data_IF_395248457571
#
_entry.id   IF_395248457571
#
_cell.length_a   1.000
_cell.length_b   1.000
_cell.length_c   1.000
_cell.angle_alpha   90.00
_cell.angle_beta   90.00
_cell.angle_gamma   90.00
#
_symmetry.space_group_name_H-M   'P 1'
#
loop_
_entity.id
_entity.type
_entity.pdbx_description
1 polymer ?
#
# COMPACT_ATOMS: atom_id res chain seq x y z
N UNK A 1 -21.23 -10.75 1.21
CA UNK A 1 -20.91 -9.75 0.16
C UNK A 1 -21.52 -8.48 -0.15
N UNK A 2 -22.26 -7.38 0.31
CA UNK A 2 -23.28 -6.13 0.30
C UNK A 2 -22.18 -5.34 1.18
N UNK A 3 -22.27 -5.96 2.04
CA UNK A 3 -21.12 -5.24 3.80
C UNK A 3 -20.06 -4.99 3.30
N UNK A 4 -19.16 -6.11 2.36
CA UNK A 4 -17.88 -5.90 1.78
C UNK A 4 -17.84 -4.78 0.44
N UNK A 5 -18.61 -4.96 -0.20
CA UNK A 5 -18.79 -3.76 -1.19
C UNK A 5 -19.06 -2.05 -0.87
N UNK A 6 -19.92 -2.21 0.53
CA UNK A 6 -19.66 -0.93 1.37
C UNK A 6 -18.48 -1.01 2.19
N UNK A 7 -17.89 -1.30 2.64
CA UNK A 7 -16.50 -1.01 2.82
C UNK A 7 -15.61 -1.19 2.07
N UNK A 8 -15.69 -1.82 0.88
CA UNK A 8 -14.74 -1.67 -0.44
C UNK A 8 -14.90 -0.04 -0.70
N UNK A 9 -16.54 0.63 -0.82
CA UNK A 9 -16.40 1.75 -1.32
C UNK A 9 -15.80 2.77 -0.42
N UNK A 10 -16.26 2.58 1.11
CA UNK A 10 -15.69 3.74 2.04
C UNK A 10 -13.88 3.76 2.39
N UNK A 11 -13.57 2.76 1.97
CA UNK A 11 -12.10 2.69 2.58
C UNK A 11 -11.31 3.93 1.54
N UNK A 12 -11.60 5.01 0.95
CA UNK A 12 -11.27 5.82 -0.13
C UNK A 12 -9.76 5.99 -0.26
N UNK A 13 -9.72 4.57 -1.08
CA UNK A 13 -8.70 4.43 -1.58
C UNK A 13 -8.28 4.19 -3.37
N UNK A 14 -8.56 5.00 -4.34
CA UNK A 14 -8.72 4.89 -5.69
C UNK A 14 -8.19 4.00 -6.24
N UNK A 15 -6.96 4.33 -5.92
CA UNK A 15 -5.59 3.71 -6.60
C UNK A 15 -5.43 2.32 -6.10
N UNK A 16 -6.24 1.58 -5.34
CA UNK A 16 -6.53 -0.01 -4.80
C UNK A 16 -8.15 -0.47 -5.64
N UNK A 17 -9.03 0.46 -5.40
CA UNK A 17 -10.32 0.36 -5.66
C UNK A 17 -10.49 0.13 -7.15
N UNK A 18 -10.13 0.79 -7.99
CA UNK A 18 -10.65 1.29 -9.29
C UNK A 18 -9.99 -0.02 -10.11
N UNK A 19 -8.32 -0.08 -10.12
CA UNK A 19 -7.98 -1.67 -10.69
C UNK A 19 -8.76 -2.81 -10.41
N UNK A 20 -9.39 -2.65 -8.87
CA UNK A 20 -9.89 -4.33 -8.82
C UNK A 20 -11.09 -4.49 -9.15
N UNK A 21 -12.00 -3.18 -9.38
CA UNK A 21 -13.17 -2.72 -9.97
C UNK A 21 -13.19 -3.27 -10.93
N UNK A 22 -12.15 -3.35 -11.90
CA UNK A 22 -12.16 -3.50 -13.31
C UNK A 22 -12.26 -5.24 -13.57
N UNK A 23 -11.48 -5.73 -12.53
CA UNK A 23 -11.04 -7.25 -12.56
C UNK A 23 -12.88 -7.74 -11.41
N UNK A 24 -13.22 -7.19 -11.16
CA UNK A 24 -14.39 -7.56 -9.90
C UNK A 24 -15.74 -7.88 -11.06
N UNK A 25 -15.96 -6.85 -12.15
CA UNK A 25 -16.50 -6.58 -13.37
C UNK A 25 -16.83 -7.46 -14.41
N UNK A 26 -15.45 -7.85 -14.49
CA UNK A 26 -14.97 -8.55 -15.62
C UNK A 26 -15.60 -10.31 -15.41
N UNK A 27 -15.30 -10.09 -13.94
CA UNK A 27 -15.26 -11.30 -13.60
C UNK A 27 -17.26 -11.46 -13.37
N UNK A 28 -17.59 -10.49 -12.59
CA UNK A 28 -19.05 -10.54 -12.68
C UNK A 28 -19.84 -10.63 -13.97
N UNK A 29 -19.36 -10.04 -14.82
CA UNK A 29 -19.93 -10.48 -16.40
C UNK A 29 -19.96 -11.80 -16.84
N UNK A 30 -18.21 -12.39 -16.83
CA UNK A 30 -18.30 -13.57 -17.29
C UNK A 30 -19.01 -14.69 -16.31
N UNK A 31 -19.08 -14.85 -15.25
CA UNK A 31 -20.12 -15.11 -14.03
C UNK A 31 -21.43 -15.52 -14.83
N UNK A 32 -21.88 -14.03 -14.79
CA UNK A 32 -23.54 -13.51 -15.72
C UNK A 32 -23.79 -14.85 -17.11
N UNK A 33 -22.77 -13.63 -17.82
CA UNK A 33 -22.96 -14.65 -19.55
C UNK A 33 -22.68 -15.71 -19.40
N UNK A 34 -21.82 -16.88 -18.67
CA UNK A 34 -22.25 -18.30 -18.48
C UNK A 34 -23.02 -18.79 -17.61
N UNK A 35 -23.76 -17.99 -16.83
CA UNK A 35 -25.02 -18.76 -16.17
C UNK A 35 -26.43 -18.15 -16.73
N UNK A 36 -26.73 -17.37 -17.42
CA UNK A 36 -27.50 -16.16 -17.76
C UNK A 36 -28.65 -17.15 -18.26
N UNK A 37 -28.85 -18.58 -19.03
CA UNK A 37 -29.44 -19.48 -19.57
C UNK A 37 -30.09 -20.49 -18.48
N UNK A 38 -29.37 -20.60 -17.47
CA UNK A 38 -29.65 -21.20 -16.33
C UNK A 38 -30.47 -20.84 -15.02
N UNK A 39 -30.11 -18.95 -15.12
CA UNK A 39 -30.58 -18.15 -14.31
C UNK A 39 -32.45 -18.72 -13.82
N UNK A 40 -32.98 -19.15 -12.94
CA UNK A 40 -34.10 -19.08 -12.24
C UNK A 40 -34.03 -18.70 -11.00
N UNK A 41 -35.05 -17.47 -11.14
CA UNK A 41 -35.20 -16.56 -9.61
C UNK A 41 -37.11 -16.90 -9.45
N UNK A 42 -37.05 -16.54 -8.03
CA UNK A 42 -38.23 -16.84 -7.50
C UNK A 42 -38.28 -15.43 -7.02
N UNK A 43 -40.04 -15.02 -6.15
CA UNK A 43 -40.27 -13.96 -5.48
C UNK A 43 -39.63 -14.08 -4.26
N UNK A 44 -38.87 -14.68 -3.56
CA UNK A 44 -38.66 -15.04 -2.48
C UNK A 44 -36.72 -14.29 -2.79
N UNK A 45 -36.81 -14.80 -3.90
CA UNK A 45 -35.07 -14.32 -4.14
C UNK A 45 -34.96 -12.83 -4.53
N UNK A 46 -36.11 -12.60 -4.68
CA UNK A 46 -36.01 -10.93 -5.24
C UNK A 46 -36.63 -10.13 -4.00
N UNK A 47 -37.53 -10.78 -2.81
CA UNK A 47 -37.40 -10.05 -1.87
C UNK A 47 -35.96 -10.13 -0.77
N UNK A 48 -35.66 -10.95 -0.96
CA UNK A 48 -34.04 -11.46 -0.29
C UNK A 48 -32.82 -10.26 -1.06
N UNK A 49 -33.47 -10.18 -2.14
CA UNK A 49 -32.20 -9.23 -2.68
C UNK A 49 -32.94 -7.62 -2.49
N UNK A 50 -34.07 -7.26 -1.90
CA UNK A 50 -34.20 -5.92 -1.84
C UNK A 50 -34.34 -5.69 -0.09
N UNK A 51 -34.36 -6.99 0.59
CA UNK A 51 -34.32 -6.42 1.98
C UNK A 51 -32.58 -6.57 2.10
N UNK A 52 -31.95 -7.62 1.04
CA UNK A 52 -30.74 -6.84 1.63
C UNK A 52 -29.90 -5.62 1.60
N UNK A 53 -30.48 -4.88 0.10
CA UNK A 53 -30.29 -3.29 -0.60
C UNK A 53 -30.97 -2.64 0.28
N UNK A 54 -31.76 -2.68 1.00
CA UNK A 54 -32.09 -1.92 2.25
C UNK A 54 -31.59 -1.88 3.55
N UNK A 55 -31.25 -3.19 4.27
CA UNK A 55 -30.09 -3.35 4.77
C UNK A 55 -29.07 -2.52 4.18
N UNK A 56 -28.71 -2.44 3.11
CA UNK A 56 -27.09 -1.86 3.01
C UNK A 56 -27.46 -0.44 3.00
N UNK A 57 -28.66 0.63 2.55
CA UNK A 57 -28.74 1.56 2.33
C UNK A 57 -29.09 2.51 3.84
N UNK A 58 -29.31 1.42 4.88
CA UNK A 58 -29.98 2.18 5.95
C UNK A 58 -28.16 2.13 6.84
N UNK A 59 -27.73 0.87 6.47
CA UNK A 59 -26.21 1.25 7.28
C UNK A 59 -24.84 2.34 6.57
N UNK A 60 -25.02 2.43 4.88
CA UNK A 60 -24.40 3.32 4.33
C UNK A 60 -24.60 4.71 4.63
N UNK A 61 -26.18 4.68 4.28
CA UNK A 61 -26.64 6.14 5.21
C UNK A 61 -26.44 6.73 6.66
N UNK A 62 -26.24 5.88 7.78
CA UNK A 62 -25.65 5.72 8.67
C UNK A 62 -24.74 6.57 8.91
N UNK A 63 -23.67 5.42 8.17
CA UNK A 63 -21.88 5.59 7.97
C UNK A 63 -21.86 7.17 7.38
N UNK A 64 -22.90 7.30 6.46
CA UNK A 64 -22.54 8.57 5.67
C UNK A 64 -22.64 10.07 6.42
N UNK A 65 -24.26 9.98 7.53
CA UNK A 65 -24.47 10.74 8.10
C UNK A 65 -23.82 10.92 9.48
N UNK A 66 -22.93 10.23 9.95
CA UNK A 66 -22.09 10.24 10.82
C UNK A 66 -20.38 10.90 10.30
N UNK A 67 -20.42 10.59 8.87
CA UNK A 67 -18.98 10.75 7.95
C UNK A 67 -18.67 11.97 6.97
N UNK A 68 -19.64 12.22 6.93
CA UNK A 68 -19.82 13.47 5.86
C UNK A 68 -19.07 14.96 5.79
N UNK A 69 -18.68 14.96 6.93
CA UNK A 69 -17.68 16.07 6.51
C UNK A 69 -16.46 15.56 6.57
N UNK A 70 -16.05 15.11 7.53
CA UNK A 70 -14.36 14.20 7.48
C UNK A 70 -14.42 13.22 5.41
N UNK A 71 -15.68 13.04 4.94
CA UNK A 71 -15.44 12.70 3.81
C UNK A 71 -15.10 13.89 2.67
N UNK A 72 -15.58 15.10 2.95
CA UNK A 72 -15.71 16.30 2.40
C UNK A 72 -14.39 17.20 2.14
N UNK A 73 -13.82 16.80 3.85
CA UNK A 73 -12.11 17.54 4.13
C UNK A 73 -11.23 16.50 2.97
N UNK A 74 -11.33 15.31 3.05
CA UNK A 74 -10.38 14.03 2.27
C UNK A 74 -10.72 13.86 0.90
N UNK A 75 -11.67 14.32 0.45
CA UNK A 75 -12.34 14.39 -0.97
C UNK A 75 -11.72 15.95 -1.41
N UNK A 76 -11.30 16.91 -0.39
CA UNK A 76 -10.73 18.05 -1.48
C UNK A 76 -9.15 18.22 -1.22
N UNK A 77 -8.66 17.46 0.06
CA UNK A 77 -7.11 17.77 -0.19
C UNK A 77 -6.00 17.30 -1.10
N UNK A 78 -5.19 17.76 -1.22
CA UNK A 78 -4.83 18.51 -2.06
C UNK A 78 -3.64 16.43 -2.46
N UNK A 79 -3.34 15.98 -1.15
CA UNK A 79 -3.44 14.83 -1.17
C UNK A 79 -3.58 13.82 -0.25
N UNK A 80 -4.49 12.89 -0.48
CA UNK A 80 -4.39 11.83 -1.64
C UNK A 80 -5.29 12.50 -3.03
N UNK A 81 -6.16 12.41 -2.77
CA UNK A 81 -7.53 13.55 -3.69
C UNK A 81 -6.91 14.24 -4.96
N UNK A 82 -6.63 14.87 -4.61
CA UNK A 82 -5.97 16.07 -5.74
C UNK A 82 -4.78 15.41 -6.62
N UNK A 83 -4.33 14.35 -6.32
CA UNK A 83 -3.16 13.70 -6.68
C UNK A 83 -3.74 12.90 -8.25
N UNK A 84 -2.35 12.98 -9.50
CA UNK A 84 -3.13 12.82 -10.45
C UNK A 84 -2.02 12.17 -11.40
N UNK A 85 -2.35 10.63 -11.54
CA UNK A 85 -1.11 9.92 -12.01
C UNK A 85 -1.58 9.25 -13.66
N UNK A 86 -0.50 9.41 -14.86
CA UNK A 86 -0.01 8.86 -15.82
C UNK A 86 0.63 8.39 -16.55
N UNK A 87 0.98 6.99 -16.17
CA UNK A 87 1.64 6.00 -16.71
C UNK A 87 3.14 6.44 -15.76
N UNK A 88 4.28 5.89 -16.63
CA UNK A 88 5.58 6.26 -16.41
C UNK A 88 6.00 5.21 -15.48
N UNK A 89 5.37 3.84 -15.34
CA UNK A 89 5.93 2.72 -14.44
C UNK A 89 7.27 2.41 -14.77
N UNK A 90 8.46 1.75 -14.07
CA UNK A 90 9.43 0.98 -14.24
C UNK A 90 9.25 -0.64 -14.79
N UNK A 91 10.17 -0.82 -15.64
CA UNK A 91 10.27 -2.28 -16.55
C UNK A 91 10.76 -3.55 -15.27
N UNK A 92 11.31 -2.88 -14.26
CA UNK A 92 12.24 -3.45 -12.60
C UNK A 92 10.88 -4.46 -11.97
N UNK A 93 8.98 -3.30 -11.99
CA UNK A 93 8.61 -4.11 -11.40
C UNK A 93 8.16 -5.89 -12.01
N UNK A 94 8.04 -5.87 -13.29
CA UNK A 94 8.19 -7.32 -14.08
C UNK A 94 8.71 -8.60 -13.30
N UNK A 95 10.09 -7.89 -12.53
CA UNK A 95 10.81 -8.98 -12.07
C UNK A 95 10.95 -9.12 -10.76
N UNK A 96 9.81 -8.05 -10.13
CA UNK A 96 10.56 -8.06 -8.46
C UNK A 96 10.20 -8.97 -7.75
N UNK A 97 8.99 -9.99 -8.37
CA UNK A 97 8.74 -10.93 -7.40
C UNK A 97 9.80 -12.53 -7.42
N UNK A 98 11.14 -12.25 -7.49
CA UNK A 98 12.21 -12.77 -7.68
C UNK A 98 12.64 -12.35 -6.67
N UNK A 99 12.96 -11.04 -6.28
CA UNK A 99 13.53 -10.89 -4.75
C UNK A 99 12.85 -11.33 -3.77
N UNK A 100 11.60 -11.12 -3.55
CA UNK A 100 10.43 -11.79 -2.76
C UNK A 100 10.78 -12.33 -2.06
N UNK A 101 11.98 -13.82 -2.59
CA UNK A 101 11.95 -15.23 -1.90
C UNK A 101 12.96 -14.90 -0.96
N UNK A 102 13.76 -13.52 -1.25
CA UNK A 102 15.35 -13.99 -0.17
C UNK A 102 14.53 -12.42 0.54
N UNK A 103 13.71 -11.38 0.55
CA UNK A 103 13.49 -10.51 1.62
C UNK A 103 13.22 -10.42 2.85
N UNK A 104 12.53 -12.02 3.38
CA UNK A 104 12.74 -12.36 4.97
C UNK A 104 14.80 -12.48 5.65
N UNK A 105 15.48 -12.80 4.58
CA UNK A 105 16.70 -13.21 5.00
C UNK A 105 17.70 -11.95 4.85
N UNK A 106 17.32 -10.48 4.01
CA UNK A 106 18.09 -9.70 4.06
C UNK A 106 17.31 -8.37 3.82
N UNK A 107 17.27 -7.61 4.00
CA UNK A 107 17.26 -5.94 3.85
C UNK A 107 18.23 -5.11 3.42
N UNK A 108 18.99 -5.88 2.87
CA UNK A 108 20.47 -4.99 2.49
C UNK A 108 20.67 -4.61 1.11
N UNK A 109 20.42 -3.38 1.13
CA UNK A 109 20.99 -3.00 -0.58
C UNK A 109 19.16 -3.53 -1.34
N UNK A 110 18.28 -3.53 -0.67
CA UNK A 110 16.67 -3.60 -1.36
C UNK A 110 16.48 -2.07 -2.25
N UNK A 111 16.52 -2.22 -3.28
CA UNK A 111 16.62 -0.53 -4.11
C UNK A 111 14.81 -0.59 -4.03
N UNK A 112 13.96 -0.70 -3.71
CA UNK A 112 13.00 -0.02 -3.58
C UNK A 112 11.88 -0.03 -2.14
N UNK A 113 11.23 0.33 -1.42
CA UNK A 113 10.45 0.30 -0.23
C UNK A 113 9.92 -1.06 -0.36
N UNK A 114 10.12 -1.74 1.00
CA UNK A 114 10.05 -2.95 1.18
C UNK A 114 8.77 -3.33 0.78
N UNK A 115 7.68 -2.37 0.62
CA UNK A 115 6.75 -2.33 0.45
C UNK A 115 5.95 -2.57 -1.00
N UNK A 116 6.72 -1.90 -1.54
CA UNK A 116 6.32 -1.61 -3.21
C UNK A 116 7.45 -2.92 -3.97
N UNK A 117 8.53 -3.47 -3.48
CA UNK A 117 9.07 -4.67 -3.88
C UNK A 117 7.84 -6.04 -3.08
N UNK A 118 6.97 -5.66 -2.24
CA UNK A 118 5.97 -6.81 -1.81
C UNK A 118 4.90 -7.18 -2.83
N UNK A 119 5.00 -8.02 -4.27
CA UNK A 119 3.82 -8.21 -5.60
C UNK A 119 3.96 -9.33 -5.40
N UNK A 120 3.20 -10.00 -6.23
CA UNK A 120 2.39 -10.96 -6.64
C UNK A 120 3.61 -12.01 -7.18
N UNK A 121 3.53 -13.09 -7.00
CA UNK A 121 4.55 -14.11 -7.40
C UNK A 121 3.59 -14.65 -8.85
N UNK A 122 3.43 -13.80 -9.86
CA UNK A 122 2.64 -14.03 -11.19
C UNK A 122 3.47 -14.84 -12.41
N UNK A 123 4.94 -15.37 -11.70
CA UNK A 123 5.43 -15.87 -12.63
C UNK A 123 5.62 -15.54 -13.91
N UNK A 124 5.38 -14.19 -14.06
CA UNK A 124 5.40 -13.63 -15.44
C UNK A 124 6.85 -14.01 -16.14
N UNK A 125 6.91 -14.09 -17.24
CA UNK A 125 6.01 -13.87 -18.39
C UNK A 125 5.36 -15.28 -18.40
N UNK A 126 5.43 -16.08 -18.03
CA UNK A 126 4.45 -17.71 -18.04
C UNK A 126 3.17 -17.26 -18.01
N UNK A 127 2.80 -16.83 -17.17
CA UNK A 127 0.59 -16.51 -17.56
C UNK A 127 0.51 -16.31 -19.18
N UNK A 128 1.45 -15.39 -19.16
CA UNK A 128 0.86 -14.78 -21.22
C UNK A 128 1.40 -16.15 -21.91
N UNK A 129 2.47 -16.44 -22.29
CA UNK A 129 3.15 -17.70 -23.09
C UNK A 129 2.11 -18.29 -22.89
N UNK A 130 1.56 -19.22 -21.55
CA UNK A 130 0.73 -20.09 -21.59
C UNK A 130 -0.45 -19.74 -21.96
N UNK A 131 -1.15 -18.80 -21.60
CA UNK A 131 -2.49 -18.16 -22.36
C UNK A 131 -2.55 -18.28 -23.99
N UNK A 132 -1.43 -17.90 -24.51
CA UNK A 132 -1.11 -17.77 -26.06
C UNK A 132 -1.22 -19.38 -26.27
N UNK A 133 -0.68 -20.27 -25.70
CA UNK A 133 -0.27 -21.73 -26.33
C UNK A 133 -2.05 -22.27 -26.02
N UNK A 134 -2.81 -21.78 -24.92
CA UNK A 134 -3.86 -22.46 -24.45
C UNK A 134 -4.77 -21.99 -25.67
N UNK A 135 -5.06 -20.32 -25.96
CA UNK A 135 -5.73 -19.88 -26.76
C UNK A 135 -5.79 -20.13 -28.25
N UNK A 136 -4.25 -19.65 -28.77
CA UNK A 136 -4.03 -19.82 -30.37
C UNK A 136 -3.55 -21.32 -30.67
N UNK A 137 -2.39 -21.57 -29.91
CA UNK A 137 -2.20 -22.75 -30.56
C UNK A 137 -2.62 -23.99 -29.83
N UNK A 138 -3.69 -24.28 -29.22
CA UNK A 138 -4.56 -25.30 -28.45
C UNK A 138 -5.93 -25.19 -29.39
N UNK A 139 -6.02 -23.91 -29.54
CA UNK A 139 -7.32 -23.43 -29.88
C UNK A 139 -8.59 -23.58 -28.83
N UNK A 140 -8.63 -23.11 -27.94
CA UNK A 140 -9.20 -23.24 -26.78
C UNK A 140 -9.92 -22.28 -26.69
N UNK A 141 -11.64 -22.10 -26.76
CA UNK A 141 -12.37 -20.93 -26.54
C UNK A 141 -12.87 -20.67 -25.57
N UNK A 142 -11.75 -19.74 -24.55
CA UNK A 142 -12.01 -19.47 -22.86
C UNK A 142 -12.51 -18.00 -23.05
N UNK A 143 -13.55 -17.20 -23.08
CA UNK A 143 -13.74 -15.87 -22.82
C UNK A 143 -13.51 -15.36 -21.51
N UNK A 144 -12.76 -15.99 -20.36
CA UNK A 144 -12.63 -15.61 -19.25
C UNK A 144 -11.21 -15.62 -19.66
N UNK A 145 -10.28 -16.13 -20.13
CA UNK A 145 -8.71 -16.33 -19.99
C UNK A 145 -8.67 -14.61 -20.98
N UNK A 146 -9.43 -15.15 -22.39
CA UNK A 146 -9.99 -13.34 -23.44
C UNK A 146 -9.71 -12.33 -22.78
N UNK A 147 -10.50 -12.42 -21.84
CA UNK A 147 -11.37 -11.08 -20.98
C UNK A 147 -9.91 -10.66 -19.73
N UNK A 148 -9.49 -11.66 -19.51
CA UNK A 148 -8.42 -11.42 -18.23
C UNK A 148 -7.35 -10.86 -18.87
N UNK A 149 -6.57 -11.27 -20.23
CA UNK A 149 -5.83 -11.39 -20.83
C UNK A 149 -6.06 -10.00 -21.31
N UNK A 150 -6.91 -9.76 -22.11
CA UNK A 150 -7.18 -8.09 -22.68
C UNK A 150 -7.09 -7.03 -21.24
N UNK A 151 -8.15 -7.29 -20.56
CA UNK A 151 -7.51 -6.28 -19.22
C UNK A 151 -5.75 -6.48 -18.73
N UNK A 152 -5.46 -7.59 -18.31
CA UNK A 152 -3.64 -7.37 -18.41
C UNK A 152 -3.04 -6.63 -18.97
N UNK A 153 -3.40 -6.73 -20.52
CA UNK A 153 -2.37 -5.62 -21.69
C UNK A 153 -3.01 -3.97 -21.25
N UNK A 154 -4.20 -4.15 -21.55
CA UNK A 154 -4.73 -2.67 -21.02
C UNK A 154 -4.21 -1.86 -19.54
N UNK A 155 -3.78 -2.65 -18.77
CA UNK A 155 -3.32 -2.10 -17.65
C UNK A 155 -1.75 -2.48 -17.77
N UNK A 156 -1.32 -2.91 -18.46
CA UNK A 156 -0.09 -2.76 -19.05
C UNK A 156 0.72 -1.28 -19.20
N UNK A 157 -0.54 -1.02 -20.49
CA UNK A 157 -0.70 0.15 -21.32
C UNK A 157 -0.64 1.21 -20.31
N UNK A 158 -1.47 1.51 -19.58
CA UNK A 158 -2.14 1.80 -18.23
C UNK A 158 -0.52 2.38 -17.38
N UNK A 159 0.27 1.01 -16.98
CA UNK A 159 1.31 1.40 -15.99
C UNK A 159 2.44 2.27 -17.25
N UNK A 160 2.99 1.48 -18.25
CA UNK A 160 3.76 2.10 -19.05
C UNK A 160 3.77 3.59 -19.69
N UNK A 161 2.69 3.75 -20.32
CA UNK A 161 2.27 4.31 -21.19
C UNK A 161 1.30 6.25 -20.67
N UNK A 162 2.52 6.98 -21.03
CA UNK A 162 1.17 8.27 -20.59
C UNK A 162 -0.01 8.23 -21.68
N UNK A 163 -1.03 8.51 -21.33
CA UNK A 163 -1.96 8.61 -22.11
C UNK A 163 -2.66 10.08 -22.30
N UNK A 164 -3.37 10.15 -23.26
CA UNK A 164 -4.22 11.72 -23.75
C UNK A 164 -5.16 11.54 -22.13
N UNK A 165 -5.23 13.09 -22.12
CA UNK A 165 -6.15 13.74 -20.79
C UNK A 165 -7.63 13.04 -20.91
N UNK A 166 -8.51 12.81 -22.51
CA UNK A 166 -9.87 11.99 -22.20
C UNK A 166 -9.57 10.90 -22.05
N UNK A 167 -8.86 9.97 -22.46
CA UNK A 167 -8.52 8.82 -22.06
C UNK A 167 -8.53 8.58 -20.58
N UNK A 168 -7.38 8.81 -20.00
CA UNK A 168 -7.60 8.97 -18.43
C UNK A 168 -8.05 9.09 -17.63
N UNK A 169 -9.36 10.24 -17.96
CA UNK A 169 -10.48 11.00 -17.19
C UNK A 169 -11.39 10.00 -17.67
N UNK A 170 -11.69 9.24 -18.95
CA UNK A 170 -12.47 8.44 -19.04
C UNK A 170 -12.33 6.88 -17.98
N UNK A 171 -11.54 6.47 -18.29
CA UNK A 171 -10.81 5.38 -17.64
C UNK A 171 -10.91 5.54 -16.16
N UNK A 172 -10.68 6.44 -15.78
CA UNK A 172 -10.12 6.64 -14.34
C UNK A 172 -8.70 6.90 -14.05
N UNK A 173 -8.12 6.52 -15.37
CA UNK A 173 -6.19 5.86 -14.72
C UNK A 173 -5.78 7.09 -13.78
N UNK A 174 -6.14 8.38 -14.03
CA UNK A 174 -5.97 9.27 -13.20
C UNK A 174 -5.89 9.43 -11.57
N UNK A 175 -6.54 8.60 -11.31
CA UNK A 175 -6.91 7.60 -9.79
C UNK A 175 -6.09 6.55 -9.50
N UNK A 176 -5.50 5.91 -10.38
CA UNK A 176 -4.30 4.84 -10.11
C UNK A 176 -3.41 4.89 -10.02
N UNK A 177 -2.42 5.19 -8.71
CA UNK A 177 -1.16 4.92 -8.36
C UNK A 177 -0.40 4.14 -9.59
N UNK A 178 0.72 4.28 -10.09
CA UNK A 178 1.16 3.62 -10.87
C UNK A 178 1.75 2.13 -10.08
N UNK A 179 2.37 2.81 -9.16
CA UNK A 179 3.03 1.13 -8.30
C UNK A 179 1.56 0.24 -7.60
N UNK A 180 1.13 1.00 -7.40
CA UNK A 180 -0.18 0.27 -7.06
C UNK A 180 -1.21 -0.49 -8.34
N UNK A 181 -1.37 0.00 -9.49
CA UNK A 181 -1.38 -0.93 -10.70
C UNK A 181 -1.08 -2.06 -10.98
N UNK A 182 0.47 -1.97 -10.46
CA UNK A 182 1.09 -3.04 -10.88
C UNK A 182 1.26 -4.40 -10.10
N UNK A 183 0.63 -3.77 -8.83
CA UNK A 183 0.32 -5.24 -7.97
C UNK A 183 -1.01 -5.87 -8.28
N UNK A 184 -2.11 -5.27 -8.71
CA UNK A 184 -3.10 -5.64 -9.90
C UNK A 184 -3.26 -6.36 -11.15
N UNK A 185 -2.21 -5.98 -11.54
CA UNK A 185 -1.28 -6.65 -13.07
C UNK A 185 -0.61 -7.96 -12.33
N UNK A 186 -0.12 -7.83 -11.43
CA UNK A 186 0.46 -9.44 -10.85
C UNK A 186 -0.60 -10.16 -10.69
N UNK A 187 -1.80 -9.94 -10.06
CA UNK A 187 -2.86 -10.54 -9.32
C UNK A 187 -3.61 -11.54 -10.32
N UNK A 188 -3.65 -10.19 -11.94
CA UNK A 188 -4.21 -11.11 -13.05
C UNK A 188 -3.93 -12.12 -13.53
N UNK A 189 -2.30 -11.36 -13.52
CA UNK A 189 -1.53 -12.67 -13.77
C UNK A 189 -1.67 -14.15 -13.04
N UNK A 190 -1.79 -14.36 -12.29
CA UNK A 190 -1.83 -15.22 -10.92
C UNK A 190 -3.92 -15.86 -11.75
N UNK A 191 -4.20 -14.92 -12.06
CA UNK A 191 -5.70 -15.37 -12.51
C UNK A 191 -5.81 -16.13 -13.76
N UNK A 192 -5.39 -15.29 -14.78
CA UNK A 192 -4.12 -15.98 -16.46
C UNK A 192 -3.60 -17.55 -15.80
N UNK A 193 -2.77 -17.44 -15.07
CA UNK A 193 -1.70 -19.05 -14.90
C UNK A 193 -2.79 -19.73 -14.32
N UNK A 194 -4.13 -19.69 -13.12
CA UNK A 194 -5.04 -20.66 -12.52
C UNK A 194 -5.74 -20.94 -13.72
N UNK A 195 -6.31 -19.84 -14.72
CA UNK A 195 -7.57 -20.12 -15.77
C UNK A 195 -6.44 -20.97 -17.16
N UNK A 196 -5.43 -20.61 -17.27
CA UNK A 196 -4.98 -21.22 -18.09
C UNK A 196 -4.27 -22.82 -18.00
N UNK A 197 -4.28 -22.71 -16.76
CA UNK A 197 -3.97 -24.22 -16.57
C UNK A 197 -4.93 -25.23 -15.98
N UNK A 198 -6.39 -24.47 -16.08
CA UNK A 198 -7.75 -25.08 -15.56
C UNK A 198 -7.86 -25.83 -17.48
N UNK A 199 -7.43 -24.96 -18.45
CA UNK A 199 -7.63 -25.29 -20.09
C UNK A 199 -6.79 -25.76 -20.75
N UNK A 200 -5.30 -26.03 -19.79
CA UNK A 200 -4.39 -27.01 -20.49
C UNK A 200 -4.07 -28.09 -21.21
N UNK A 201 -3.69 -28.44 -22.48
CA UNK A 201 -4.08 -29.95 -23.04
C UNK A 201 -2.03 -30.20 -23.02
N UNK A 202 -2.13 -31.25 -23.17
CA UNK A 202 -1.17 -32.21 -23.09
C UNK A 202 -0.08 -31.33 -23.92
N UNK A 203 1.24 -30.73 -24.21
CA UNK A 203 2.17 -30.63 -24.79
C UNK A 203 3.22 -31.66 -24.90
N UNK A 204 3.50 -32.12 -26.23
CA UNK A 204 4.41 -33.77 -26.18
C UNK A 204 5.71 -33.51 -26.46
N UNK A 205 6.27 -31.84 -26.36
CA UNK A 205 7.46 -31.83 -26.81
C UNK A 205 8.55 -31.59 -25.33
N UNK A 206 8.39 -32.33 -24.67
CA UNK A 206 8.37 -32.14 -22.96
C UNK A 206 10.37 -31.63 -23.01
N UNK A 207 11.25 -32.54 -23.70
CA UNK A 207 12.41 -31.51 -23.55
C UNK A 207 12.68 -30.54 -24.62
N UNK A 208 11.99 -29.58 -25.06
CA UNK A 208 11.52 -28.44 -25.74
C UNK A 208 11.74 -27.55 -24.59
N UNK A 209 10.13 -28.08 -23.60
CA UNK A 209 9.89 -27.61 -22.63
C UNK A 209 10.95 -27.12 -21.82
N UNK A 210 11.77 -28.16 -21.05
CA UNK A 210 12.81 -28.04 -20.03
C UNK A 210 13.80 -27.30 -20.43
N UNK A 211 14.19 -27.23 -21.64
CA UNK A 211 15.31 -26.17 -22.37
C UNK A 211 14.55 -24.91 -22.31
N UNK A 212 13.38 -24.45 -23.01
CA UNK A 212 12.63 -22.78 -23.31
C UNK A 212 12.85 -22.43 -21.73
N UNK A 213 12.32 -23.73 -20.94
CA UNK A 213 11.93 -23.29 -19.08
C UNK A 213 12.91 -22.66 -18.16
N UNK A 214 14.90 -23.67 -18.61
CA UNK A 214 15.72 -23.22 -18.22
C UNK A 214 16.25 -21.72 -18.69
N UNK A 215 16.55 -21.50 -20.15
CA UNK A 215 16.87 -20.28 -20.91
C UNK A 215 15.92 -19.03 -20.17
N UNK A 216 14.50 -19.49 -20.09
CA UNK A 216 13.73 -18.47 -19.70
C UNK A 216 14.19 -17.95 -18.15
N UNK A 217 14.44 -19.01 -17.32
CA UNK A 217 14.45 -18.52 -15.85
C UNK A 217 16.01 -17.62 -16.06
N UNK A 218 16.98 -18.35 -16.79
CA UNK A 218 18.17 -17.53 -16.92
C UNK A 218 18.29 -15.67 -17.56
N UNK A 219 17.13 -15.65 -18.44
CA UNK A 219 17.08 -14.52 -18.71
C UNK A 219 15.72 -13.78 -17.69
N UNK A 220 15.02 -14.21 -16.77
CA UNK A 220 14.44 -13.32 -15.57
C UNK A 220 14.85 -13.22 -14.63
N UNK A 221 16.18 -13.91 -14.06
CA UNK A 221 16.98 -13.72 -13.11
C UNK A 221 17.78 -12.90 -13.69
N UNK A 222 18.64 -12.98 -14.71
CA UNK A 222 19.45 -11.78 -15.53
C UNK A 222 18.59 -10.46 -15.34
N UNK A 223 17.94 -10.52 -16.07
CA UNK A 223 17.01 -9.36 -15.62
C UNK A 223 16.58 -8.69 -14.52
N UNK A 224 16.27 -9.40 -13.13
CA UNK A 224 15.76 -9.46 -11.94
C UNK A 224 17.60 -8.18 -11.55
N UNK A 225 18.33 -9.47 -11.32
CA UNK A 225 19.87 -8.97 -11.72
C UNK A 225 19.98 -7.48 -11.34
N UNK A 226 20.02 -7.27 -13.12
CA UNK A 226 20.31 -6.24 -13.91
C UNK A 226 19.35 -5.04 -13.08
N UNK A 227 18.38 -5.05 -12.64
CA UNK A 227 17.23 -4.01 -12.33
C UNK A 227 17.78 -3.79 -10.52
N UNK A 228 17.97 -4.69 -9.74
CA UNK A 228 18.22 -5.52 -8.21
C UNK A 228 19.66 -4.94 -8.26
N UNK A 229 20.49 -4.73 -8.83
CA UNK A 229 22.37 -4.21 -8.69
C UNK A 229 22.90 -5.29 -7.41
N UNK A 230 23.12 -4.52 -6.45
CA UNK A 230 24.05 -4.74 -5.36
C UNK A 230 22.53 -5.89 -4.20
N UNK A 231 21.77 -6.48 -4.66
CA UNK A 231 21.18 -7.25 -3.45
C UNK A 231 21.56 -8.42 -3.98
N UNK A 232 21.98 -9.32 -5.38
CA UNK A 232 21.68 -10.55 -5.40
C UNK A 232 23.23 -11.12 -5.04
N UNK A 233 23.32 -11.78 -4.13
CA UNK A 233 24.83 -12.65 -4.01
C UNK A 233 24.79 -13.79 -4.99
N UNK A 234 26.07 -14.21 -5.30
CA UNK A 234 25.77 -15.19 -6.52
C UNK A 234 25.43 -16.53 -6.21
N UNK A 235 25.12 -16.71 -5.22
CA UNK A 235 24.48 -18.04 -4.41
C UNK A 235 22.78 -18.26 -4.83
N UNK A 236 21.99 -16.76 -4.57
CA UNK A 236 20.74 -16.48 -4.54
C UNK A 236 20.41 -16.74 -6.11
N UNK A 237 21.67 -16.32 -6.90
CA UNK A 237 20.90 -16.17 -8.43
C UNK A 237 20.86 -17.47 -9.04
N UNK A 238 22.13 -18.36 -8.50
CA UNK A 238 22.04 -19.90 -8.80
C UNK A 238 20.98 -20.48 -7.92
N UNK A 239 20.42 -20.32 -7.11
CA UNK A 239 19.44 -20.89 -6.39
C UNK A 239 17.79 -20.25 -7.46
N UNK A 240 18.06 -19.36 -7.88
CA UNK A 240 16.54 -18.67 -8.66
C UNK A 240 16.70 -19.07 -9.83
N UNK A 241 17.94 -19.26 -10.63
CA UNK A 241 17.64 -19.89 -11.81
C UNK A 241 17.31 -21.67 -11.75
N UNK A 242 17.81 -22.37 -10.79
CA UNK A 242 17.54 -23.27 -10.77
C UNK A 242 15.69 -23.84 -10.20
N UNK A 243 15.26 -23.25 -9.49
CA UNK A 243 14.03 -23.14 -8.86
C UNK A 243 12.75 -22.70 -9.97
N UNK A 244 13.50 -21.45 -10.41
CA UNK A 244 12.29 -21.02 -11.52
C UNK A 244 12.88 -22.18 -12.60
N UNK A 245 13.47 -22.91 -13.54
CA UNK A 245 14.17 -23.44 -14.39
C UNK A 245 12.79 -24.81 -14.05
N UNK A 246 12.93 -25.21 -12.43
CA UNK A 246 11.92 -26.32 -12.53
C UNK A 246 10.21 -25.57 -12.29
N UNK A 247 9.95 -24.77 -12.05
CA UNK A 247 8.97 -23.95 -12.03
C UNK A 247 8.31 -23.84 -12.71
N UNK A 248 8.87 -23.33 -13.94
CA UNK A 248 8.54 -22.87 -15.31
C UNK A 248 8.17 -24.05 -16.03
N UNK A 249 8.80 -25.29 -15.91
CA UNK A 249 8.78 -26.47 -16.67
C UNK A 249 7.61 -27.46 -16.19
N UNK A 250 7.39 -26.96 -15.31
CA UNK A 250 5.98 -27.90 -14.29
C UNK A 250 4.86 -26.94 -14.31
N UNK A 251 5.32 -25.83 -14.68
CA UNK A 251 3.62 -25.25 -14.98
C UNK A 251 3.42 -25.55 -16.76
N UNK A 252 4.47 -26.00 -17.34
CA UNK A 252 3.85 -26.14 -18.99
C UNK A 252 3.11 -27.52 -18.97
N UNK A 253 4.12 -28.66 -17.97
CA UNK A 253 3.98 -30.08 -17.85
C UNK A 253 2.91 -30.04 -16.57
N UNK A 254 1.84 -29.28 -16.23
CA UNK A 254 0.95 -28.86 -15.62
C UNK A 254 -0.70 -30.03 -15.91
N UNK A 255 -0.65 -30.80 -16.84
CA UNK A 255 -1.22 -31.08 -17.46
C UNK A 255 -1.05 -32.64 -16.94
N UNK A 256 -0.32 -33.13 -16.94
CA UNK A 256 0.35 -34.21 -16.19
C UNK A 256 -0.25 -34.35 -14.85
N UNK A 257 -0.38 -35.61 -14.20
CA UNK A 257 -0.23 -35.47 -12.22
C UNK A 257 1.30 -35.43 -11.63
N UNK A 258 2.57 -35.51 -12.23
CA UNK A 258 3.72 -35.56 -11.83
C UNK A 258 4.14 -33.77 -12.16
N UNK A 259 3.63 -33.37 -13.17
CA UNK A 259 4.10 -31.63 -13.76
C UNK A 259 3.09 -31.04 -12.49
N UNK A 260 1.75 -31.47 -12.31
CA UNK A 260 1.66 -30.97 -11.28
C UNK A 260 1.66 -30.55 -9.54
N UNK A 261 1.85 -31.87 -9.65
CA UNK A 261 2.34 -31.68 -8.14
C UNK A 261 4.06 -31.55 -8.22
N UNK A 262 4.63 -31.29 -8.84
CA UNK A 262 5.95 -30.52 -8.63
C UNK A 262 5.73 -29.16 -8.43
N UNK A 263 4.71 -28.75 -9.81
CA UNK A 263 4.51 -27.05 -9.51
C UNK A 263 3.72 -27.13 -8.34
N UNK A 264 3.43 -27.42 -7.70
CA UNK A 264 2.36 -27.29 -6.21
C UNK A 264 3.58 -27.95 -5.00
N UNK A 265 4.19 -28.66 -5.13
CA UNK A 265 5.97 -28.50 -4.09
C UNK A 265 6.54 -27.08 -4.55
N UNK A 266 7.00 -26.74 -5.53
CA UNK A 266 7.43 -25.44 -5.38
C UNK A 266 6.69 -24.25 -5.25
N UNK A 267 5.73 -24.05 -5.59
CA UNK A 267 4.78 -22.88 -4.97
C UNK A 267 4.82 -23.34 -3.75
N UNK A 268 4.31 -24.55 -2.67
CA UNK A 268 4.29 -24.45 -1.18
C UNK A 268 6.00 -23.87 -1.38
N UNK A 269 7.34 -24.60 -1.40
CA UNK A 269 8.50 -24.34 -1.08
C UNK A 269 8.38 -22.86 -1.40
N UNK A 270 8.23 -21.80 -2.41
CA UNK A 270 8.53 -20.57 -2.44
C UNK A 270 7.79 -19.59 -1.62
N UNK A 271 6.12 -20.16 -1.62
CA UNK A 271 5.88 -19.20 -0.44
C UNK A 271 5.85 -19.49 0.66
N UNK A 272 6.53 -20.83 1.68
CA UNK A 272 7.06 -20.84 2.86
C UNK A 272 8.27 -20.08 2.87
N UNK A 273 9.08 -20.42 1.66
CA UNK A 273 10.62 -19.73 2.82
C UNK A 273 10.21 -18.12 2.14
N UNK A 274 9.29 -17.26 1.54
CA UNK A 274 9.14 -15.81 1.57
C UNK A 274 8.39 -15.47 2.87
N UNK A 275 7.33 -16.54 3.71
CA UNK A 275 6.85 -16.11 4.73
C UNK A 275 7.51 -16.59 6.01
N UNK A 276 8.23 -18.13 6.39
CA UNK A 276 8.63 -18.36 7.17
C UNK A 276 9.50 -17.52 8.05
N UNK A 277 10.45 -17.01 7.95
CA UNK A 277 10.97 -16.21 8.65
C UNK A 277 10.41 -14.72 9.03
N UNK A 278 9.48 -14.56 8.99
CA UNK A 278 8.40 -13.55 9.10
C UNK A 278 7.41 -14.01 10.63
N UNK A 279 8.22 -13.73 11.65
CA UNK A 279 7.04 -13.54 12.85
C UNK A 279 6.12 -13.15 12.81
N UNK A 280 4.79 -13.53 12.46
CA UNK A 280 3.98 -13.30 12.26
C UNK A 280 2.62 -12.98 13.82
N UNK A 281 3.61 -13.58 14.78
CA UNK A 281 3.01 -13.24 15.58
C UNK A 281 3.08 -12.27 16.91
N UNK A 282 2.77 -10.91 17.19
CA UNK A 282 2.77 -10.25 17.94
C UNK A 282 2.26 -10.59 19.08
N UNK A 283 3.07 -10.26 20.09
CA UNK A 283 2.34 -10.87 21.60
C UNK A 283 2.42 -9.42 22.35
N UNK A 284 1.47 -9.53 23.60
CA UNK A 284 1.08 -8.46 24.36
C UNK A 284 1.07 -7.10 23.65
N UNK A 285 0.92 -5.88 24.51
CA UNK A 285 1.06 -4.67 24.68
C UNK A 285 1.99 -4.07 25.70
N UNK A 286 2.85 -4.76 25.82
CA UNK A 286 3.51 -4.84 27.61
C UNK A 286 4.70 -3.70 27.19
N UNK A 287 5.26 -3.69 25.33
CA UNK A 287 6.20 -3.20 25.39
C UNK A 287 5.64 -1.68 24.64
N UNK A 288 4.40 -1.17 24.90
CA UNK A 288 3.88 0.07 25.15
C UNK A 288 3.47 0.36 26.90
N UNK A 289 2.75 -0.61 26.99
CA UNK A 289 2.21 -0.13 28.89
C UNK A 289 3.07 -0.20 29.76
N UNK A 290 4.50 -1.29 29.65
CA UNK A 290 5.20 -0.97 30.47
C UNK A 290 6.61 0.08 30.35
N UNK A 291 6.41 0.49 29.29
CA UNK A 291 7.11 1.64 28.44
C UNK A 291 7.24 3.13 29.46
N UNK A 292 8.26 2.92 30.53
CA UNK A 292 8.57 3.57 31.17
C UNK A 292 8.40 5.44 30.98
N UNK A 293 8.51 5.39 29.12
CA UNK A 293 8.26 6.83 28.79
C UNK A 293 6.72 7.10 28.38
N UNK A 294 6.28 6.21 28.35
CA UNK A 294 4.63 5.88 28.13
C UNK A 294 4.12 6.41 29.51
N UNK A 295 4.72 5.65 30.39
CA UNK A 295 3.89 6.23 31.63
C UNK A 295 3.80 7.72 32.69
N UNK A 296 5.21 8.17 31.91
CA UNK A 296 5.34 9.34 32.82
C UNK A 296 4.57 10.28 31.88
N UNK A 297 4.16 10.05 30.35
CA UNK A 297 2.88 10.69 29.60
C UNK A 297 1.67 10.56 30.27
N UNK A 298 1.53 9.38 30.73
CA UNK A 298 0.29 8.64 31.11
C UNK A 298 -0.03 9.66 32.39
N UNK A 299 0.88 9.68 33.00
CA UNK A 299 1.05 10.38 34.33
C UNK A 299 0.74 12.60 34.19
N UNK A 300 1.73 12.65 33.36
CA UNK A 300 1.83 13.90 33.19
C UNK A 300 -0.38 14.27 32.58
N UNK A 301 -0.33 13.92 31.82
CA UNK A 301 -1.55 13.64 30.69
C UNK A 301 -2.83 13.76 31.77
N UNK A 302 -2.48 12.68 33.05
CA UNK A 302 -3.63 12.21 34.14
C UNK A 302 -3.59 13.65 34.85
N UNK A 303 -2.43 14.10 35.12
CA UNK A 303 -2.73 15.65 36.20
C UNK A 303 -3.03 17.13 35.17
N UNK A 304 -2.52 16.59 33.69
CA UNK A 304 -3.17 17.86 33.07
C UNK A 304 -3.64 17.80 32.01
N UNK A 305 -4.57 16.80 31.98
CA UNK A 305 -5.58 16.01 30.67
C UNK A 305 -5.86 17.12 29.56
N UNK A 306 -5.95 18.41 30.15
CA UNK A 306 -6.27 19.75 28.55
C UNK A 306 -4.46 20.17 27.53
N UNK A 307 -3.36 19.89 28.63
CA UNK A 307 -2.03 20.27 28.08
C UNK A 307 -1.80 19.83 27.02
N UNK A 308 -1.70 20.50 25.63
CA UNK A 308 -1.28 20.51 24.29
C UNK A 308 0.26 19.80 24.33
N UNK A 309 0.46 18.60 23.47
CA UNK A 309 1.60 18.04 23.18
C UNK A 309 2.13 18.09 21.66
N UNK A 310 3.49 18.67 22.06
CA UNK A 310 4.17 17.88 20.76
C UNK A 310 4.51 17.06 20.80
N UNK A 311 5.21 16.09 19.52
CA UNK A 311 6.28 14.92 18.95
C UNK A 311 7.29 15.59 17.76
N UNK A 312 8.18 15.88 18.95
CA UNK A 312 9.63 16.28 17.73
C UNK A 312 10.30 15.06 16.95
N UNK A 313 11.21 14.79 17.36
CA UNK A 313 12.03 13.71 16.98
C UNK A 313 12.16 12.12 17.80
N UNK A 314 10.41 12.07 17.71
CA UNK A 314 10.24 10.80 18.38
C UNK A 314 9.38 9.69 17.64
N UNK A 315 8.66 8.56 17.47
CA UNK A 315 7.47 7.89 16.98
C UNK A 315 6.68 9.07 17.25
N UNK A 316 5.59 9.71 16.29
CA UNK A 316 5.17 10.82 16.18
C UNK A 316 3.45 10.34 17.25
N UNK A 317 2.65 9.09 16.87
CA UNK A 317 2.31 8.86 17.37
C UNK A 317 1.88 7.60 19.21
N UNK A 318 3.47 8.22 19.46
CA UNK A 318 3.76 7.43 20.91
C UNK A 318 2.25 8.42 22.05
N UNK A 319 2.87 9.89 21.53
CA UNK A 319 2.13 10.54 22.82
C UNK A 319 0.65 10.25 22.61
N UNK A 320 -0.30 10.00 21.65
CA UNK A 320 -1.51 9.83 21.42
C UNK A 320 -1.73 8.35 21.99
N UNK A 321 -1.00 7.49 22.02
CA UNK A 321 -1.36 6.03 22.61
C UNK A 321 -1.65 6.46 23.98
N UNK A 322 -0.73 7.38 24.39
CA UNK A 322 -0.39 8.06 26.04
C UNK A 322 -1.76 8.64 26.27
N UNK A 323 -2.75 8.92 25.52
CA UNK A 323 -3.89 10.05 25.86
C UNK A 323 -3.71 10.90 25.51
N UNK A 324 -2.07 11.41 25.15
CA UNK A 324 -2.11 13.42 25.51
C UNK A 324 -2.87 13.51 24.05
N UNK A 325 -3.47 14.96 24.35
CA UNK A 325 -3.79 15.75 23.29
C UNK A 325 -2.54 16.30 22.20
N UNK A 326 -2.31 15.68 21.78
CA UNK A 326 -0.86 16.48 20.84
C UNK A 326 -1.23 16.42 19.25
N UNK A 327 -0.49 17.89 18.72
CA UNK A 327 -0.81 19.29 17.55
C UNK A 327 -0.46 18.36 16.46
N UNK A 328 0.41 17.38 16.77
CA UNK A 328 0.78 16.59 15.37
C UNK A 328 0.94 15.13 15.31
N UNK A 329 0.71 15.11 14.39
CA UNK A 329 0.39 12.92 14.52
C UNK A 329 0.77 12.90 12.95
N UNK A 330 0.09 11.44 12.66
CA UNK A 330 -0.70 10.82 11.85
C UNK A 330 -2.24 11.33 11.64
N UNK A 331 -2.06 12.39 10.49
CA UNK A 331 -3.37 13.00 10.26
C UNK A 331 -3.88 12.73 9.12
N UNK A 332 -4.95 12.22 9.64
CA UNK A 332 -5.78 11.13 7.93
C UNK A 332 -6.62 12.07 7.29
N UNK A 333 -6.55 13.40 7.54
CA UNK A 333 -7.07 14.88 7.18
C UNK A 333 -7.05 16.10 7.73
N UNK A 334 -6.62 17.35 7.37
CA UNK A 334 -6.00 17.97 7.30
C UNK A 334 -6.94 18.96 8.52
N UNK A 335 -6.03 19.72 8.99
CA UNK A 335 -6.53 20.57 10.02
C UNK A 335 -6.35 21.69 9.81
N UNK A 336 -6.86 22.69 9.00
CA UNK A 336 -6.95 23.51 7.97
C UNK A 336 -7.07 24.97 9.23
N UNK A 337 -7.63 25.29 9.94
CA UNK A 337 -8.28 25.96 10.82
C UNK A 337 -7.00 26.46 11.89
N UNK A 338 -6.11 24.91 12.61
CA UNK A 338 -4.99 25.19 13.08
C UNK A 338 -3.82 25.66 12.62
N UNK A 339 -3.64 25.57 11.25
CA UNK A 339 -2.58 25.62 10.34
C UNK A 339 -2.44 26.84 9.85
N UNK A 340 -4.03 27.48 9.69
CA UNK A 340 -4.37 29.17 9.31
C UNK A 340 -3.60 30.13 10.41
N UNK A 341 -3.70 29.87 12.10
CA UNK A 341 -3.01 29.91 12.92
C UNK A 341 -1.78 30.67 12.62
N UNK A 342 -0.91 29.57 11.96
CA UNK A 342 0.76 30.11 11.92
C UNK A 342 0.68 30.83 10.56
N UNK A 343 -0.25 30.19 9.75
CA UNK A 343 0.11 30.85 8.26
C UNK A 343 -1.78 31.64 7.81
N UNK A 344 -1.77 33.04 8.27
CA UNK A 344 -2.90 33.38 8.28
C UNK A 344 -3.56 33.82 6.71
N UNK A 345 -2.31 34.04 6.17
CA UNK A 345 -2.68 34.63 4.45
C UNK A 345 -2.90 32.91 3.98
N UNK A 346 -2.56 31.37 4.08
CA UNK A 346 -2.87 30.25 3.89
C UNK A 346 -1.59 30.24 2.60
N UNK A 347 -0.33 31.05 2.74
CA UNK A 347 0.25 31.13 1.26
C UNK A 347 1.49 29.27 1.64
N UNK A 348 0.52 28.17 2.33
CA UNK A 348 1.24 27.08 2.68
C UNK A 348 0.24 25.98 2.38
N UNK A 349 -1.02 26.58 2.49
CA UNK A 349 -1.90 25.87 2.45
C UNK A 349 -2.07 24.35 1.09
N UNK A 350 -1.06 25.04 -0.08
CA UNK A 350 -0.66 23.35 -0.22
C UNK A 350 0.07 22.34 0.29
N UNK A 351 0.70 22.57 1.58
CA UNK A 351 1.91 21.66 1.93
C UNK A 351 0.88 21.14 3.00
N UNK A 352 -0.01 21.66 3.72
CA UNK A 352 -0.39 21.03 4.86
C UNK A 352 -1.57 20.76 4.76
N UNK A 353 -2.56 21.24 3.30
CA UNK A 353 -3.87 20.69 3.03
C UNK A 353 -3.76 18.88 2.79
N UNK A 354 -3.33 18.08 3.53
CA UNK A 354 -3.10 16.75 2.80
C UNK A 354 -3.17 15.64 3.93
N UNK A 355 -3.22 14.55 4.09
CA UNK A 355 -3.26 13.16 4.60
C UNK A 355 -1.45 13.58 4.59
N UNK A 356 -1.43 13.63 6.63
CA UNK A 356 0.48 13.75 6.26
C UNK A 356 0.51 13.11 8.07
N UNK A 357 2.50 12.46 7.81
CA UNK A 357 2.53 12.62 8.66
C UNK A 357 3.88 13.96 9.53
N UNK A 358 3.02 14.40 10.17
CA UNK A 358 3.28 15.84 10.55
C UNK A 358 4.48 15.72 11.59
N UNK A 359 5.40 16.31 10.95
CA UNK A 359 7.08 16.52 11.57
C UNK A 359 7.02 17.46 12.17
N UNK A 360 7.71 17.94 13.09
CA UNK A 360 8.43 19.40 13.29
C UNK A 360 9.51 19.36 14.22
N UNK A 361 10.36 20.24 14.05
CA UNK A 361 11.24 20.98 14.83
C UNK A 361 11.20 22.56 15.45
N UNK A 362 12.66 22.84 15.41
CA UNK A 362 12.18 23.70 17.00
C UNK A 362 13.36 24.73 16.37
N UNK A 363 13.34 25.98 16.32
CA UNK A 363 14.42 27.38 15.91
C UNK A 363 13.91 28.73 16.73
N UNK A 364 14.61 29.56 16.57
CA UNK A 364 14.76 30.52 17.25
C UNK A 364 14.74 31.82 16.15
N UNK A 365 15.70 31.82 14.82
CA UNK A 365 15.83 33.02 14.55
C UNK A 365 15.28 33.12 13.11
N UNK A 366 14.17 32.22 12.71
CA UNK A 366 13.16 32.36 11.48
C UNK A 366 11.90 32.13 11.98
N UNK A 367 11.09 32.90 11.04
CA UNK A 367 9.38 32.49 10.99
C UNK A 367 9.24 31.36 10.94
N UNK A 368 7.97 30.55 11.43
CA UNK A 368 7.35 29.76 11.21
C UNK A 368 7.19 28.74 9.74
N UNK A 369 7.94 27.77 9.66
CA UNK A 369 7.41 27.43 8.09
C UNK A 369 7.11 25.96 7.35
N UNK A 370 6.84 26.01 6.69
CA UNK A 370 5.81 24.84 6.18
C UNK A 370 6.49 24.09 4.84
N UNK A 371 7.38 22.70 4.94
CA UNK A 371 8.24 22.36 4.48
C UNK A 371 7.91 20.79 3.81
N UNK A 372 7.34 20.85 2.64
CA UNK A 372 7.46 19.31 1.84
C UNK A 372 7.84 18.53 1.69
N UNK A 373 8.12 17.36 2.47
CA UNK A 373 8.97 16.34 2.42
C UNK A 373 8.71 15.28 1.47
N UNK A 374 7.77 14.69 1.57
CA UNK A 374 6.86 13.62 0.33
C UNK A 374 5.57 14.26 0.42
N UNK A 375 4.70 13.46 -0.64
CA UNK A 375 3.08 13.43 -0.74
C UNK A 375 2.65 13.23 0.25
N UNK A 376 2.71 12.64 1.59
CA UNK A 376 2.10 11.90 2.95
C UNK A 376 2.73 12.57 3.83
N UNK A 377 4.09 13.37 3.81
CA UNK A 377 5.18 14.16 4.87
C UNK A 377 5.04 15.68 4.60
N UNK A 378 5.28 16.32 5.63
CA UNK A 378 5.08 17.68 5.99
C UNK A 378 6.58 18.29 7.21
N UNK A 379 7.28 19.37 7.32
CA UNK A 379 8.10 19.64 8.18
C UNK A 379 7.94 21.02 8.44
N UNK A 380 6.69 20.78 9.46
CA UNK A 380 6.75 22.56 10.53
C UNK A 380 8.11 23.03 11.03
N UNK A 381 8.48 23.89 10.73
CA UNK A 381 9.96 24.52 11.50
C UNK A 381 9.66 25.71 12.37
N UNK A 382 9.11 24.85 13.73
CA UNK A 382 8.46 26.10 14.65
C UNK A 382 9.54 27.60 14.74
N UNK A 383 8.98 28.65 14.78
CA UNK A 383 9.71 29.43 15.57
C UNK A 383 9.17 29.23 17.51
N UNK A 384 10.21 29.24 18.12
CA UNK A 384 9.64 28.76 19.15
C UNK A 384 8.44 29.90 20.34
N UNK A 385 8.84 30.78 19.53
CA UNK A 385 7.96 31.77 19.88
C UNK A 385 6.32 31.72 19.44
N UNK A 386 6.07 31.13 18.50
CA UNK A 386 4.89 31.04 17.97
C UNK A 386 3.92 29.82 18.79
N UNK A 387 4.58 29.16 19.68
CA UNK A 387 4.47 27.76 20.24
C UNK A 387 3.07 28.35 20.99
N UNK A 388 2.85 29.23 21.77
CA UNK A 388 2.09 30.12 22.26
C UNK A 388 0.54 30.13 21.72
N UNK A 389 0.69 30.60 20.42
CA UNK A 389 -0.10 30.57 18.92
C UNK A 389 -0.85 29.21 19.40
N UNK A 390 -0.19 28.53 19.58
CA UNK A 390 -1.12 27.04 19.33
C UNK A 390 -1.42 26.42 20.68
N UNK A 391 -1.08 27.20 21.97
CA UNK A 391 -1.21 27.02 23.45
C UNK A 391 -0.33 25.52 23.79
N UNK A 392 0.82 25.40 23.42
CA UNK A 392 1.50 24.15 23.58
C UNK A 392 2.17 24.11 25.10
N UNK A 393 1.76 23.34 25.33
CA UNK A 393 2.05 22.90 26.94
C UNK A 393 3.69 22.27 26.93
N UNK A 394 3.64 20.83 26.31
CA UNK A 394 4.55 19.97 26.74
C UNK A 394 5.20 19.59 25.01
N UNK A 395 6.51 19.24 25.16
CA UNK A 395 6.97 18.62 24.04
C UNK A 395 7.76 17.58 24.41
N UNK A 396 7.79 16.92 23.88
CA UNK A 396 8.83 14.96 23.55
C UNK A 396 9.86 15.20 22.78
N UNK A 397 10.96 15.33 22.62
CA UNK A 397 11.71 14.95 21.61
C UNK A 397 13.18 14.62 22.11
N UNK A 398 14.10 14.56 21.62
CA UNK A 398 15.49 14.01 21.63
C UNK A 398 16.68 14.98 21.94
N UNK A 399 16.18 15.82 21.11
CA UNK A 399 16.94 17.28 20.73
C UNK A 399 17.06 17.50 22.03
N UNK A 400 18.05 18.98 22.55
CA UNK A 400 17.87 19.72 23.73
C UNK A 400 17.57 20.72 23.22
N UNK A 401 16.38 21.32 23.92
CA UNK A 401 15.56 22.48 23.71
C UNK A 401 16.06 23.39 24.47
N UNK A 402 16.70 23.31 25.97
CA UNK A 402 16.92 24.54 26.84
C UNK A 402 18.22 25.60 26.26
N UNK A 403 19.00 25.07 24.84
CA UNK A 403 19.78 26.09 23.98
C UNK A 403 18.16 27.10 23.21
N UNK A 404 17.44 26.39 22.77
CA UNK A 404 16.63 27.87 22.57
C UNK A 404 15.54 28.53 23.24
N UNK A 405 15.70 28.63 24.77
CA UNK A 405 15.45 29.52 25.54
C UNK A 405 15.81 30.64 25.29
N UNK A 406 14.30 31.75 25.60
CA UNK A 406 14.79 33.05 25.39
C UNK A 406 13.55 33.89 25.48
N UNK A 407 13.87 35.24 25.88
CA UNK A 407 12.82 36.25 26.78
C UNK A 407 11.71 35.79 26.48
N UNK A 408 11.03 35.38 25.58
CA UNK A 408 10.03 35.20 25.54
C UNK A 408 8.89 33.43 25.79
N UNK A 409 10.00 32.55 25.55
CA UNK A 409 9.85 31.32 25.72
C UNK A 409 11.01 30.03 26.50
N UNK A 410 10.48 29.76 27.36
CA UNK A 410 11.62 28.58 28.09
C UNK A 410 11.04 27.26 28.31
N UNK A 411 11.90 26.34 28.28
CA UNK A 411 11.64 24.50 27.84
C UNK A 411 12.49 24.62 29.12
N UNK A 412 11.75 24.03 30.31
CA UNK A 412 11.69 23.40 31.70
C UNK A 412 11.84 21.75 31.23
N UNK A 413 13.06 21.06 31.65
CA UNK A 413 12.95 19.93 31.20
C UNK A 413 12.40 18.99 32.56
N UNK A 414 11.26 18.36 32.42
CA UNK A 414 10.48 17.74 33.65
C UNK A 414 10.84 16.23 33.56
N UNK A 415 11.09 15.37 32.29
CA UNK A 415 11.08 14.13 32.12
C UNK A 415 12.70 14.21 31.46
N UNK A 416 13.81 12.72 31.50
CA UNK A 416 14.79 12.69 30.68
C UNK A 416 14.94 10.88 30.99
N UNK A 417 14.76 10.34 30.19
CA UNK A 417 15.26 8.43 30.42
C UNK A 417 16.32 8.45 28.93
N UNK A 418 17.03 8.03 29.35
CA UNK A 418 18.03 7.56 27.87
C UNK A 418 18.19 9.01 26.67
N UNK A 419 17.44 8.56 25.74
CA UNK A 419 17.46 9.96 24.46
C UNK A 419 16.09 10.42 24.31
N UNK A 420 15.16 10.13 25.35
CA UNK A 420 13.46 10.65 25.17
C UNK A 420 13.52 11.56 26.10
N UNK A 421 13.41 13.10 26.23
CA UNK A 421 13.16 14.48 27.39
C UNK A 421 11.56 14.69 26.99
N UNK A 422 11.28 14.83 27.84
CA UNK A 422 10.02 15.58 27.98
C UNK A 422 10.36 17.10 28.99
N UNK A 423 9.76 18.21 28.04
CA UNK A 423 9.95 19.51 28.24
C UNK A 423 8.71 20.10 28.82
N UNK A 424 8.26 20.98 29.48
CA UNK A 424 7.38 21.72 30.08
C UNK A 424 7.67 22.96 29.11
N UNK A 425 6.52 23.63 28.31
CA UNK A 425 6.65 25.01 27.94
C UNK A 425 6.46 26.10 28.50
N UNK A 426 6.88 27.12 29.26
CA UNK A 426 6.85 28.38 29.71
C UNK A 426 6.84 29.86 29.10
N UNK A 427 5.75 29.96 28.88
CA UNK A 427 5.87 32.05 28.31
C UNK A 427 5.84 33.08 29.74
N UNK A 428 6.85 33.53 29.26
CA UNK A 428 7.33 34.63 29.70
C UNK A 428 6.42 36.12 29.85
#
# INVERSE_FOLDING_TARGET
MIICIGGFLIVFYPSWQIPFAYVFVLMAIWIFLKNKNNFSYNKKDLLIIIASLAIFGVIMLHILNNSIDTIKIIMNTVYPSGERFNGGGEWSYLFNYLASIFLPLTDVNVPLNVVENSVFIDFFPVPVILSLIVLIYQKTKDKLLCGLLSLYFVFLIFYFIPLPDPIISLTLRDHMKTTRLFSVVGFIGVLILIRSLASLKEIKAKKLIIIASAILSVVVVYLSTFFYHNYYHMWMIIVLVIIYAITFSSIFMAHSKKGKTVFLICVILISFTAGFLVNPIDQGTDVVLENDFINEVESIVHDNPNAKWLAGDIPINYLIVAGANTINSVNVYPDLDKWHILDPNGENEEVYNRYAYVIVDFQNSTNTTFDLLSPDAFLVNFNVNDLEKLNVSYISTKKDLELLNNENVTFEKVYQKDIYKIYHVRYN
#
